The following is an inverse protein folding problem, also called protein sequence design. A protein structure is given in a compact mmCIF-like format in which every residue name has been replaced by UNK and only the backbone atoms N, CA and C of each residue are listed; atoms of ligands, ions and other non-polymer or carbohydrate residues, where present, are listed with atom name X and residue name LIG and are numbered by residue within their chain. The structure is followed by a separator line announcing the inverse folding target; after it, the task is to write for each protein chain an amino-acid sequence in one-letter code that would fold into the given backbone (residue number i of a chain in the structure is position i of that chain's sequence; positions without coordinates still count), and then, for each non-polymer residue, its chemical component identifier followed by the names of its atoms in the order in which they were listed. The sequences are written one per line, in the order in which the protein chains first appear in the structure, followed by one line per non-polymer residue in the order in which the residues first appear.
data_IF_829468955330
#
_entry.id   IF_829468955330
#
_cell.length_a   1.000
_cell.length_b   1.000
_cell.length_c   1.000
_cell.angle_alpha   90.00
_cell.angle_beta   90.00
_cell.angle_gamma   90.00
#
_symmetry.space_group_name_H-M   'P 1'
#
loop_
_entity.id
_entity.type
_entity.pdbx_description
1 polymer ?
#
# COMPACT_ATOMS: atom_id res chain seq x y z
N UNK A 1 2.09 37.93 21.96
CA UNK A 1 1.76 38.41 20.39
C UNK A 1 1.72 36.86 19.83
N UNK A 2 0.24 36.19 19.75
CA UNK A 2 -0.26 35.01 19.54
C UNK A 2 0.24 34.69 18.18
N UNK A 3 1.54 33.91 17.79
CA UNK A 3 1.75 32.92 16.22
C UNK A 3 0.99 31.99 16.42
N UNK A 4 -0.11 32.27 15.60
CA UNK A 4 -1.10 31.39 15.28
C UNK A 4 0.06 30.57 15.21
N UNK A 5 0.27 29.52 15.08
CA UNK A 5 1.00 28.37 14.51
C UNK A 5 1.08 27.66 13.32
N UNK A 6 2.09 27.93 12.33
CA UNK A 6 2.11 27.80 10.85
C UNK A 6 1.25 25.95 10.90
N UNK A 7 0.46 26.15 10.62
CA UNK A 7 -0.27 24.69 10.90
C UNK A 7 -0.55 24.41 9.34
N UNK A 8 -0.20 22.80 9.28
CA UNK A 8 -0.40 22.23 7.57
C UNK A 8 -1.12 21.50 7.69
N UNK A 9 -1.96 21.08 6.78
CA UNK A 9 -3.15 19.50 6.38
C UNK A 9 -1.85 18.80 5.53
N UNK A 10 -1.75 17.89 5.90
CA UNK A 10 -1.16 16.80 4.98
C UNK A 10 -2.24 15.25 4.84
N UNK A 11 -3.00 15.76 3.68
CA UNK A 11 -3.46 14.66 2.76
C UNK A 11 -3.11 13.33 2.35
N UNK A 12 -3.36 12.03 3.27
CA UNK A 12 -3.16 10.96 2.98
C UNK A 12 -2.21 10.41 3.66
N UNK A 13 -2.07 9.13 4.41
CA UNK A 13 -1.36 8.17 5.86
C UNK A 13 0.03 7.40 5.12
N UNK A 14 -0.33 6.95 3.64
CA UNK A 14 1.33 6.47 2.99
C UNK A 14 2.10 7.20 3.36
N UNK A 15 3.54 6.46 2.81
CA UNK A 15 4.52 6.48 2.98
C UNK A 15 4.95 8.45 2.71
N UNK A 16 4.37 8.48 1.48
CA UNK A 16 4.73 10.21 1.04
C UNK A 16 4.18 11.11 1.72
N UNK A 17 3.27 10.94 2.80
CA UNK A 17 2.65 11.66 3.26
C UNK A 17 3.06 11.73 4.79
N UNK A 18 3.09 10.42 5.60
CA UNK A 18 4.30 10.56 6.28
C UNK A 18 5.55 10.91 6.88
N UNK A 19 6.87 10.80 5.60
CA UNK A 19 7.41 11.29 5.56
C UNK A 19 7.14 12.97 5.75
N UNK A 20 6.21 13.82 4.46
CA UNK A 20 6.27 14.89 4.60
C UNK A 20 5.58 15.84 6.08
N UNK A 21 5.15 14.76 6.53
CA UNK A 21 3.87 15.74 7.67
C UNK A 21 5.14 15.05 9.06
N UNK A 22 6.36 13.97 9.00
CA UNK A 22 7.42 14.01 9.89
C UNK A 22 8.34 15.14 9.89
N UNK A 23 8.81 15.70 8.57
CA UNK A 23 10.06 16.28 7.87
C UNK A 23 9.20 17.84 8.60
N UNK A 24 8.45 18.04 7.76
CA UNK A 24 7.45 19.18 8.35
C UNK A 24 7.56 20.03 9.94
N UNK A 25 7.46 18.84 10.59
CA UNK A 25 7.54 18.51 12.33
C UNK A 25 9.01 18.61 13.01
N UNK A 26 9.79 17.81 12.15
CA UNK A 26 10.93 18.17 12.57
C UNK A 26 11.59 19.74 12.36
N UNK A 27 11.19 20.07 11.91
CA UNK A 27 11.26 21.30 11.38
C UNK A 27 10.44 22.48 11.99
N UNK A 28 9.52 22.47 13.04
CA UNK A 28 9.14 23.09 14.03
C UNK A 28 7.51 23.70 13.49
N UNK A 29 7.00 23.30 12.04
CA UNK A 29 5.82 23.20 11.53
C UNK A 29 4.80 22.56 12.09
N UNK A 30 3.58 22.67 12.66
CA UNK A 30 2.08 21.89 13.37
C UNK A 30 1.48 21.00 11.99
N UNK A 31 1.70 20.02 11.77
CA UNK A 31 1.07 19.63 11.32
C UNK A 31 -0.18 18.59 11.40
N UNK A 32 -1.60 18.57 10.66
CA UNK A 32 -2.70 17.48 11.06
C UNK A 32 -2.50 17.11 9.59
N UNK A 33 -2.13 15.67 9.71
CA UNK A 33 -2.46 14.31 8.87
C UNK A 33 -3.85 13.63 8.85
N UNK A 34 -4.56 13.95 7.60
CA UNK A 34 -6.06 13.06 7.43
C UNK A 34 -5.35 12.09 6.67
N UNK A 35 -6.20 10.51 7.01
CA UNK A 35 -6.02 9.20 6.32
C UNK A 35 -7.58 8.91 6.75
N UNK A 36 -8.10 8.30 5.32
CA UNK A 36 -9.29 7.83 4.93
C UNK A 36 -9.35 6.62 5.58
N UNK A 37 -8.46 5.59 6.03
CA UNK A 37 -8.16 4.16 6.25
C UNK A 37 -8.32 4.46 7.85
N UNK A 38 -8.49 3.12 8.41
CA UNK A 38 -8.25 3.44 9.88
C UNK A 38 -7.08 3.74 10.51
N UNK A 39 -5.93 3.22 9.98
CA UNK A 39 -4.38 3.67 10.45
C UNK A 39 -3.48 3.87 9.21
N UNK A 40 -2.25 4.53 9.50
CA UNK A 40 -1.56 4.47 8.48
C UNK A 40 -0.58 3.12 8.16
N UNK A 41 -0.51 3.18 6.86
CA UNK A 41 -0.11 2.30 5.96
C UNK A 41 -0.90 0.46 6.27
N UNK A 42 -0.54 -0.13 5.32
CA UNK A 42 -1.23 -1.50 5.23
C UNK A 42 -2.35 -1.81 5.68
N UNK A 43 -2.76 -3.31 5.40
CA UNK A 43 -4.55 -3.56 6.41
C UNK A 43 -4.29 -5.14 7.05
N UNK A 44 -5.39 -5.59 8.35
CA UNK A 44 -4.83 -6.29 8.83
C UNK A 44 -6.45 -7.14 8.44
N UNK A 45 -5.91 -8.72 8.39
CA UNK A 45 -7.05 -9.03 8.00
C UNK A 45 -7.81 -10.58 9.22
N UNK A 46 -9.26 -10.64 9.35
CA UNK A 46 -9.51 -11.52 10.62
C UNK A 46 -9.96 -12.80 10.09
N UNK A 47 -9.93 -13.62 10.69
CA UNK A 47 -10.33 -15.34 10.24
C UNK A 47 -11.75 -15.89 10.83
N UNK A 48 -12.12 -16.25 10.28
CA UNK A 48 -13.71 -17.06 10.44
C UNK A 48 -13.86 -17.40 12.54
N UNK A 49 -12.42 -17.90 12.98
CA UNK A 49 -12.94 -18.46 14.28
C UNK A 49 -12.08 -17.03 15.20
N UNK A 50 -11.97 -16.00 14.57
CA UNK A 50 -11.83 -14.78 15.10
C UNK A 50 -10.05 -14.75 15.45
N UNK A 51 -9.22 -15.25 15.14
CA UNK A 51 -7.65 -14.63 14.86
C UNK A 51 -7.79 -14.19 13.78
N UNK A 52 -6.63 -13.16 14.43
CA UNK A 52 -6.06 -12.15 13.44
C UNK A 52 -5.26 -12.22 12.77
N UNK A 53 -5.17 -12.41 11.09
CA UNK A 53 -4.08 -12.36 10.34
C UNK A 53 -3.60 -11.51 10.12
N UNK A 54 -2.30 -10.89 10.02
CA UNK A 54 -2.08 -9.50 9.31
C UNK A 54 -0.75 -10.17 7.97
N UNK A 55 -1.02 -9.20 6.90
CA UNK A 55 -0.58 -9.59 5.50
C UNK A 55 0.22 -8.12 5.01
N UNK A 56 1.21 -8.01 4.48
CA UNK A 56 1.56 -6.74 4.01
C UNK A 56 1.23 -7.02 2.45
N UNK A 57 0.15 -7.18 2.55
CA UNK A 57 -0.42 -7.23 0.53
C UNK A 57 -0.53 -5.94 -0.63
N UNK A 58 0.50 -5.28 0.05
CA UNK A 58 0.56 -4.60 -1.17
C UNK A 58 2.12 -4.17 -1.18
N UNK A 59 2.80 -3.08 -1.52
CA UNK A 59 4.45 -3.48 -1.53
C UNK A 59 5.00 -4.81 -0.73
N UNK A 60 5.75 -5.64 -1.29
CA UNK A 60 6.44 -6.40 -1.05
C UNK A 60 7.56 -6.63 0.26
N UNK A 61 8.45 -5.64 -0.25
CA UNK A 61 9.75 -4.92 -0.23
C UNK A 61 9.73 -3.45 -1.18
N UNK A 62 11.11 -2.81 -0.88
CA UNK A 62 11.44 -1.76 -0.89
C UNK A 62 13.35 -1.68 -1.14
N UNK A 63 13.60 -0.96 -2.30
CA UNK A 63 15.05 -1.12 -2.44
C UNK A 63 15.27 -0.06 -2.31
N UNK A 64 16.79 0.24 -1.80
CA UNK A 64 17.51 1.63 -1.73
C UNK A 64 18.45 1.64 -3.04
N UNK A 65 18.20 3.11 -4.11
CA UNK A 65 19.65 3.05 -4.74
C UNK A 65 20.01 4.37 -4.46
N UNK A 66 19.47 5.44 -4.06
CA UNK A 66 19.94 6.37 -3.89
C UNK A 66 20.56 6.61 -2.05
N UNK A 67 21.85 7.60 -2.35
CA UNK A 67 22.65 7.23 -0.90
C UNK A 67 21.79 8.49 -0.13
N UNK A 68 20.78 9.45 -0.60
CA UNK A 68 20.08 10.34 0.50
C UNK A 68 19.23 9.86 1.26
N UNK A 69 18.57 8.49 0.72
CA UNK A 69 17.86 7.96 1.26
C UNK A 69 18.14 6.59 1.85
N UNK A 70 19.56 6.72 1.86
CA UNK A 70 19.98 5.21 2.45
C UNK A 70 20.07 5.19 4.01
N UNK A 71 20.86 7.29 4.29
CA UNK A 71 20.75 7.51 5.23
C UNK A 71 19.31 6.91 6.35
N UNK A 72 18.33 7.37 5.42
CA UNK A 72 16.94 7.64 6.30
C UNK A 72 16.33 5.99 6.43
N UNK A 73 16.73 5.34 5.91
CA UNK A 73 16.81 3.88 5.99
C UNK A 73 17.30 3.24 6.92
N UNK A 74 18.83 4.05 7.28
CA UNK A 74 19.68 3.40 8.63
C UNK A 74 19.23 4.24 9.59
N UNK A 75 19.05 5.31 9.65
CA UNK A 75 18.22 5.92 10.66
C UNK A 75 17.01 4.84 11.55
N UNK A 76 16.17 4.22 10.79
CA UNK A 76 14.30 3.77 10.47
C UNK A 76 15.29 2.00 11.06
N UNK A 77 16.45 1.67 10.37
CA UNK A 77 17.25 0.07 11.09
C UNK A 77 17.40 0.20 12.56
N UNK A 78 18.55 1.10 12.52
CA UNK A 78 18.73 1.94 13.97
C UNK A 78 17.28 2.08 14.87
N UNK A 79 16.34 2.30 14.20
CA UNK A 79 14.96 2.01 15.02
C UNK A 79 14.09 1.50 15.72
N UNK A 80 14.59 0.08 14.34
CA UNK A 80 13.92 -1.03 14.54
C UNK A 80 12.71 -0.90 13.99
N UNK A 81 12.55 -0.07 12.72
CA UNK A 81 11.53 -0.05 12.46
C UNK A 81 11.13 -0.79 10.54
N UNK A 82 12.68 -0.95 10.31
CA UNK A 82 13.26 -1.66 9.15
C UNK A 82 14.10 -2.81 9.32
N UNK A 83 14.35 -3.78 8.18
CA UNK A 83 15.09 -5.09 8.52
C UNK A 83 15.26 -5.45 7.36
N UNK A 84 16.56 -6.11 6.91
CA UNK A 84 16.79 -6.78 5.75
C UNK A 84 15.69 -7.70 5.52
N UNK A 85 15.20 -8.12 4.65
CA UNK A 85 14.81 -9.49 4.35
C UNK A 85 15.45 -10.68 3.79
N UNK A 86 15.92 -11.34 4.17
CA UNK A 86 17.36 -12.08 4.21
C UNK A 86 16.67 -13.48 4.00
N UNK A 87 15.78 -13.70 2.66
CA UNK A 87 15.15 -14.96 2.27
C UNK A 87 16.08 -15.20 0.75
N UNK A 88 15.75 -16.54 -0.06
CA UNK A 88 16.12 -16.58 -1.28
C UNK A 88 14.75 -16.25 -2.43
N UNK A 89 15.24 -15.53 -3.08
CA UNK A 89 14.20 -15.28 -4.55
C UNK A 89 14.86 -16.02 -5.77
N UNK A 90 13.97 -16.45 -6.42
CA UNK A 90 14.07 -16.93 -7.48
C UNK A 90 12.65 -16.19 -9.00
N UNK A 91 12.59 -16.84 -10.06
CA UNK A 91 11.22 -16.86 -10.95
C UNK A 91 11.14 -18.34 -11.08
N UNK A 92 9.72 -18.21 -11.82
CA UNK A 92 8.80 -19.90 -12.41
C UNK A 92 8.76 -19.18 -13.44
N UNK A 93 8.99 -19.95 -14.48
CA UNK A 93 8.69 -19.70 -16.11
C UNK A 93 7.71 -20.96 -16.37
N UNK A 94 6.32 -20.42 -16.37
CA UNK A 94 5.36 -21.26 -17.28
C UNK A 94 5.60 -21.75 -18.45
N UNK A 95 6.07 -21.48 -19.45
CA UNK A 95 6.52 -22.16 -20.31
C UNK A 95 7.66 -23.39 -20.52
N UNK A 96 8.52 -23.34 -19.66
CA UNK A 96 9.80 -24.01 -19.74
C UNK A 96 9.29 -24.67 -18.14
N UNK A 97 8.42 -24.74 -17.58
CA UNK A 97 7.87 -25.20 -16.07
C UNK A 97 9.31 -25.35 -15.16
N UNK A 98 9.90 -24.52 -15.22
CA UNK A 98 11.72 -24.37 -14.48
C UNK A 98 11.55 -23.64 -13.05
N UNK A 99 11.74 -23.45 -12.34
CA UNK A 99 12.77 -22.42 -11.24
C UNK A 99 13.66 -22.11 -11.20
N UNK A 100 13.98 -20.38 -11.81
CA UNK A 100 15.14 -19.90 -12.01
C UNK A 100 15.89 -19.63 -10.67
N UNK A 101 17.05 -19.69 -10.03
CA UNK A 101 17.78 -18.61 -9.02
C UNK A 101 18.16 -17.39 -9.59
N UNK A 102 17.37 -15.97 -9.11
CA UNK A 102 17.82 -14.80 -9.40
C UNK A 102 18.96 -14.11 -8.83
N UNK A 103 19.45 -14.62 -8.08
CA UNK A 103 20.29 -14.12 -6.77
C UNK A 103 21.90 -14.24 -7.49
N UNK A 104 21.68 -15.79 -8.18
CA UNK A 104 23.06 -15.61 -9.35
C UNK A 104 23.50 -14.63 -10.17
N UNK A 105 22.41 -13.41 -10.34
CA UNK A 105 22.62 -12.41 -11.50
C UNK A 105 22.87 -11.18 -10.53
N UNK A 106 24.60 -10.95 -11.02
CA UNK A 106 25.18 -9.87 -10.10
C UNK A 106 24.42 -8.51 -10.16
N UNK A 107 24.39 -7.84 -8.84
CA UNK A 107 23.93 -6.38 -8.51
C UNK A 107 22.40 -6.52 -7.68
N UNK A 108 22.41 -7.28 -6.76
CA UNK A 108 21.31 -7.67 -6.00
C UNK A 108 21.29 -6.07 -5.08
N UNK A 109 20.96 -5.27 -5.15
CA UNK A 109 20.01 -4.67 -4.10
C UNK A 109 19.35 -5.31 -2.87
N UNK A 110 20.23 -4.88 -1.28
CA UNK A 110 19.43 -5.08 -0.24
C UNK A 110 17.67 -4.67 -0.43
N UNK A 111 16.76 -5.36 0.21
CA UNK A 111 15.57 -5.93 0.40
C UNK A 111 15.17 -5.40 1.49
N UNK A 112 14.33 -4.39 1.78
CA UNK A 112 14.21 -3.83 3.25
C UNK A 112 12.63 -3.72 3.31
N UNK A 113 12.05 -4.60 4.84
CA UNK A 113 10.62 -4.02 4.64
C UNK A 113 10.72 -3.69 6.13
N UNK A 114 9.22 -2.84 6.62
CA UNK A 114 8.80 -2.80 7.98
C UNK A 114 8.72 -3.93 8.40
N UNK A 115 9.30 -3.14 10.01
CA UNK A 115 8.86 -4.23 11.34
C UNK A 115 8.05 -4.31 12.53
N UNK A 116 7.07 -4.49 12.85
CA UNK A 116 6.60 -6.28 12.90
C UNK A 116 5.78 -5.79 11.42
N UNK A 117 5.66 -5.09 10.74
CA UNK A 117 4.59 -4.64 10.07
C UNK A 117 5.24 -4.14 8.75
N UNK A 118 4.74 -3.77 7.11
CA UNK A 118 5.18 -2.69 6.27
C UNK A 118 5.03 -1.32 6.53
N UNK A 119 3.49 -1.56 7.50
CA UNK A 119 3.77 -0.21 8.15
C UNK A 119 3.37 0.40 9.25
N UNK A 120 4.96 -0.50 9.66
CA UNK A 120 5.48 0.02 10.74
C UNK A 120 6.49 1.67 10.68
N UNK A 121 6.37 1.80 9.49
CA UNK A 121 7.09 2.63 9.00
C UNK A 121 6.32 4.17 9.18
N UNK A 122 5.44 3.90 8.55
CA UNK A 122 3.97 4.77 8.04
C UNK A 122 3.54 5.87 9.72
N UNK A 123 3.47 4.46 10.54
CA UNK A 123 3.15 4.38 11.96
C UNK A 123 3.87 5.32 12.56
N UNK A 124 5.13 5.08 12.59
CA UNK A 124 6.34 5.86 13.51
C UNK A 124 6.30 7.28 13.12
N UNK A 125 5.99 7.68 11.65
CA UNK A 125 6.20 8.95 11.54
C UNK A 125 4.90 9.94 11.62
N UNK A 126 3.80 9.07 11.74
CA UNK A 126 2.53 9.55 11.90
C UNK A 126 2.33 10.09 13.37
N UNK A 127 3.17 9.83 14.54
CA UNK A 127 3.33 9.89 15.76
C UNK A 127 4.55 10.41 15.74
N UNK A 128 5.35 11.16 14.90
CA UNK A 128 6.33 12.27 15.32
C UNK A 128 6.18 13.50 15.96
N UNK A 129 7.04 13.96 17.06
CA UNK A 129 6.36 14.62 17.64
C UNK A 129 5.98 16.15 16.41
N UNK A 130 5.03 16.49 16.68
CA UNK A 130 3.97 17.84 16.08
C UNK A 130 3.63 17.33 15.21
N UNK A 131 3.64 16.05 14.64
CA UNK A 131 2.15 15.35 14.13
C UNK A 131 1.52 15.04 14.70
N UNK A 132 -0.07 15.54 14.37
CA UNK A 132 -1.52 15.05 15.05
C UNK A 132 -2.12 14.63 13.95
N UNK A 133 -2.23 13.46 13.89
CA UNK A 133 -2.94 12.50 12.75
C UNK A 133 -4.23 11.81 13.51
N UNK A 134 -5.47 12.04 12.10
CA UNK A 134 -6.47 11.37 11.90
C UNK A 134 -6.96 10.22 10.99
N UNK A 135 -7.56 9.76 11.80
CA UNK A 135 -7.61 8.73 11.15
C UNK A 135 -9.06 8.24 10.82
N UNK A 136 -9.64 7.43 9.30
CA UNK A 136 -10.87 7.30 9.20
C UNK A 136 -11.86 8.52 9.26
N UNK A 137 -10.70 9.83 8.93
CA UNK A 137 -10.74 11.36 7.94
C UNK A 137 -10.93 11.33 6.59
N UNK A 138 -11.67 10.72 5.84
CA UNK A 138 -12.21 11.77 4.50
C UNK A 138 -12.36 13.03 4.04
N UNK A 139 -11.52 13.39 3.69
CA UNK A 139 -11.56 14.94 2.77
C UNK A 139 -12.77 14.79 1.82
N UNK A 140 -13.76 15.71 1.95
CA UNK A 140 -14.42 15.77 1.01
C UNK A 140 -14.41 17.06 0.14
N UNK A 141 -14.10 18.02 0.48
CA UNK A 141 -13.62 19.40 -0.09
C UNK A 141 -12.77 20.16 0.45
N UNK A 142 -11.71 20.87 -0.33
CA UNK A 142 -10.53 21.85 -0.31
C UNK A 142 -10.94 22.99 -0.60
N UNK A 143 -11.06 24.15 0.07
CA UNK A 143 -10.94 25.17 -0.50
C UNK A 143 -10.11 26.30 -0.27
N UNK A 144 -9.89 27.16 -0.98
CA UNK A 144 -8.91 28.11 -0.90
C UNK A 144 -9.80 29.26 -0.37
N UNK A 145 -9.66 30.16 0.97
CA UNK A 145 -10.26 31.02 1.54
C UNK A 145 -9.28 32.14 1.21
N UNK A 146 -10.00 33.42 -0.26
CA UNK A 146 -8.82 34.30 -0.22
C UNK A 146 -8.53 35.31 0.66
N UNK A 147 -9.43 35.72 1.40
CA UNK A 147 -9.44 37.13 2.35
C UNK A 147 -8.70 36.65 3.50
N UNK A 148 -8.94 35.64 3.77
CA UNK A 148 -8.25 34.60 5.21
C UNK A 148 -6.87 34.11 4.82
N UNK A 149 -6.50 33.67 3.22
CA UNK A 149 -5.57 33.21 3.07
C UNK A 149 -4.79 32.11 4.03
N UNK A 150 -5.98 30.86 4.04
CA UNK A 150 -6.30 29.62 4.36
C UNK A 150 -6.82 28.96 3.48
N UNK A 151 -6.32 27.73 3.54
CA UNK A 151 -7.39 26.32 3.21
C UNK A 151 -8.14 26.09 3.96
N UNK A 152 -9.23 25.84 3.70
CA UNK A 152 -10.60 25.27 4.77
C UNK A 152 -10.63 23.92 4.02
N UNK A 153 -11.00 22.54 4.98
CA UNK A 153 -10.98 21.43 4.67
C UNK A 153 -12.36 21.00 5.31
N UNK A 154 -13.21 20.08 4.96
CA UNK A 154 -14.42 19.85 5.52
C UNK A 154 -14.79 18.42 4.89
N UNK A 155 -15.09 17.73 5.59
CA UNK A 155 -14.98 15.85 5.32
C UNK A 155 -15.86 15.35 5.00
N UNK A 156 -15.88 14.17 4.39
CA UNK A 156 -16.61 13.48 3.68
C UNK A 156 -18.58 13.37 3.98
N UNK A 157 -18.32 13.33 5.51
CA UNK A 157 -19.44 13.38 6.55
C UNK A 157 -19.75 14.77 6.46
N UNK A 158 -19.46 16.02 6.38
CA UNK A 158 -19.67 17.33 6.37
C UNK A 158 -19.20 18.08 7.44
N UNK A 159 -18.29 17.59 8.19
CA UNK A 159 -17.41 18.16 9.04
C UNK A 159 -16.45 18.99 8.92
N UNK A 160 -16.67 20.14 9.42
CA UNK A 160 -15.59 21.53 9.44
C UNK A 160 -13.70 20.53 10.49
N UNK A 161 -12.76 20.29 9.12
CA UNK A 161 -11.82 19.85 9.50
C UNK A 161 -10.68 21.12 10.52
N UNK A 162 -10.75 22.03 10.17
CA UNK A 162 -10.61 23.29 10.31
C UNK A 162 -9.71 24.02 9.29
N UNK A 163 -8.91 24.81 9.09
CA UNK A 163 -8.24 26.10 8.80
C UNK A 163 -6.98 25.82 8.81
N UNK A 164 -6.10 26.13 7.85
CA UNK A 164 -4.25 25.61 7.22
C UNK A 164 -3.72 26.63 6.25
N UNK A 165 -2.88 27.37 6.88
CA UNK A 165 -1.85 27.78 6.23
C UNK A 165 -1.29 27.25 4.68
N UNK A 166 -1.11 26.10 5.17
CA UNK A 166 -1.18 24.94 3.51
C UNK A 166 -1.25 23.89 3.86
N UNK A 167 -1.50 23.32 2.28
CA UNK A 167 -2.28 21.87 1.74
C UNK A 167 -1.40 21.06 1.14
N UNK A 168 -1.19 20.31 1.92
CA UNK A 168 -0.22 19.02 1.11
C UNK A 168 -1.23 17.57 0.78
N UNK A 169 -1.30 17.54 -0.73
CA UNK A 169 -1.73 16.35 -1.01
C UNK A 169 -0.91 15.13 -1.48
N UNK A 170 -1.10 14.07 -1.15
CA UNK A 170 0.03 13.14 -1.27
C UNK A 170 -0.26 11.61 -1.63
N UNK A 171 -1.89 12.04 -2.58
CA UNK A 171 -2.52 10.93 -3.55
C UNK A 171 -2.70 11.73 -4.52
N UNK A 172 -2.97 11.30 -5.75
CA UNK A 172 -3.88 11.66 -6.95
C UNK A 172 -5.81 12.05 -6.62
N UNK A 173 -5.90 10.90 -6.08
CA UNK A 173 -7.77 10.70 -5.49
C UNK A 173 -7.84 12.42 -4.91
N UNK A 174 -7.07 13.48 -4.57
CA UNK A 174 -7.19 14.56 -4.44
C UNK A 174 -8.16 15.43 -5.24
N UNK A 175 -7.79 15.08 -6.48
CA UNK A 175 -8.24 15.59 -8.00
C UNK A 175 -8.70 14.71 -8.67
N UNK A 176 -8.56 13.75 -9.11
CA UNK A 176 -8.94 12.04 -9.22
C UNK A 176 -10.30 12.06 -9.91
N UNK A 177 -10.70 12.05 -11.47
CA UNK A 177 -11.73 12.00 -11.60
C UNK A 177 -12.58 10.37 -11.28
N UNK A 178 -11.40 9.20 -10.96
CA UNK A 178 -12.09 8.26 -10.34
C UNK A 178 -12.53 7.97 -9.16
N UNK A 179 -12.18 9.31 -8.34
CA UNK A 179 -12.65 9.20 -7.15
C UNK A 179 -14.33 9.17 -6.94
N UNK A 180 -15.12 10.40 -7.98
CA UNK A 180 -16.48 10.22 -8.22
C UNK A 180 -17.26 8.76 -9.06
N UNK A 181 -16.22 7.88 -9.35
CA UNK A 181 -16.17 6.62 -10.21
C UNK A 181 -16.72 5.48 -8.79
N UNK A 182 -15.82 5.75 -7.92
CA UNK A 182 -15.26 4.53 -7.15
C UNK A 182 -16.74 5.21 -5.72
N UNK A 183 -16.81 6.58 -5.56
CA UNK A 183 -17.42 6.67 -4.16
C UNK A 183 -18.87 7.64 -4.17
N UNK A 184 -19.12 7.79 -6.04
CA UNK A 184 -20.08 8.87 -6.12
C UNK A 184 -19.87 10.85 -5.89
N UNK A 185 -19.13 10.62 -5.03
CA UNK A 185 -18.44 12.30 -4.88
C UNK A 185 -17.71 12.90 -5.81
N UNK A 186 -17.41 14.12 -6.09
CA UNK A 186 -16.48 14.72 -6.94
C UNK A 186 -15.28 14.77 -6.05
N UNK A 187 -14.04 14.95 -6.53
CA UNK A 187 -13.15 14.43 -6.22
C UNK A 187 -12.62 16.27 -5.23
N UNK A 188 -12.26 15.64 -3.96
CA UNK A 188 -12.27 17.05 -3.05
C UNK A 188 -11.63 18.35 -3.13
N UNK A 189 -10.58 18.43 -4.32
CA UNK A 189 -9.74 19.64 -5.01
C UNK A 189 -10.20 20.20 -5.88
N UNK A 190 -10.90 21.66 -6.14
CA UNK A 190 -11.65 22.37 -7.46
C UNK A 190 -9.98 22.11 -8.12
N UNK A 191 -10.12 21.45 -9.90
CA UNK A 191 -9.01 21.48 -10.49
C UNK A 191 -9.01 23.02 -11.22
N UNK A 192 -9.83 23.13 -10.53
CA UNK A 192 -9.82 25.45 -11.63
C UNK A 192 -8.70 25.88 -10.52
N UNK A 193 -8.56 25.67 -9.50
CA UNK A 193 -7.46 26.45 -8.75
C UNK A 193 -6.09 25.88 -8.68
N UNK A 194 -6.05 24.72 -9.68
CA UNK A 194 -4.47 24.11 -9.66
C UNK A 194 -4.35 23.86 -11.49
N UNK A 195 -4.80 24.70 -12.45
CA UNK A 195 -4.96 24.51 -13.84
C UNK A 195 -3.67 23.83 -14.57
N UNK A 196 -2.61 24.24 -13.92
CA UNK A 196 -1.16 23.89 -14.49
C UNK A 196 -0.51 22.62 -14.16
N UNK A 197 -1.13 21.84 -12.84
CA UNK A 197 -1.56 20.66 -12.70
C UNK A 197 -2.78 19.69 -13.40
N UNK A 198 -3.73 20.26 -13.62
CA UNK A 198 -4.56 19.62 -14.00
C UNK A 198 -4.51 18.67 -15.08
N UNK A 199 -3.99 19.22 -16.14
CA UNK A 199 -3.73 18.26 -17.28
C UNK A 199 -2.52 17.30 -16.92
N UNK A 200 -1.79 17.47 -15.84
CA UNK A 200 -0.75 16.61 -15.63
C UNK A 200 -1.07 15.46 -15.14
N UNK A 201 -2.10 15.70 -14.07
CA UNK A 201 -2.48 14.66 -13.28
C UNK A 201 -3.92 13.85 -13.41
N UNK A 202 -4.54 14.36 -14.73
CA UNK A 202 -5.59 13.29 -15.31
C UNK A 202 -4.73 12.56 -16.31
N UNK A 203 -3.79 12.67 -16.51
CA UNK A 203 -3.13 11.52 -17.30
C UNK A 203 -1.91 10.60 -16.86
N UNK A 204 -1.54 10.30 -15.58
CA UNK A 204 -1.21 9.50 -14.87
C UNK A 204 -1.77 8.06 -14.79
N UNK A 205 -1.21 7.10 -15.73
CA UNK A 205 -1.87 5.83 -15.59
C UNK A 205 -1.39 5.42 -14.45
N UNK A 206 -2.53 4.30 -13.75
CA UNK A 206 -1.68 3.43 -12.86
C UNK A 206 -2.66 1.87 -13.11
N UNK A 207 -1.76 1.10 -13.01
CA UNK A 207 -1.97 -0.24 -13.58
C UNK A 207 -2.81 -1.55 -12.12
N UNK A 208 -3.52 -1.25 -11.94
CA UNK A 208 -4.76 -1.94 -10.92
C UNK A 208 -4.11 -3.30 -10.86
N UNK A 209 -4.13 -3.93 -9.84
CA UNK A 209 -3.59 -5.61 -9.47
C UNK A 209 -4.55 -6.12 -8.30
N UNK A 210 -4.99 -7.29 -8.26
CA UNK A 210 -5.58 -8.08 -7.34
C UNK A 210 -4.14 -8.67 -6.71
N UNK A 211 -4.59 -8.71 -5.47
CA UNK A 211 -3.28 -9.00 -4.08
C UNK A 211 -4.63 -10.35 -3.50
N UNK A 212 -3.65 -11.52 -3.45
CA UNK A 212 -4.72 -13.12 -2.37
C UNK A 212 -3.63 -13.20 -1.62
N UNK A 213 -4.28 -13.84 -0.53
CA UNK A 213 -3.44 -13.57 0.55
C UNK A 213 -3.91 -14.69 0.87
N UNK A 214 -3.17 -15.92 1.52
CA UNK A 214 -3.09 -17.05 1.39
C UNK A 214 -2.61 -17.54 3.33
N UNK A 215 -3.31 -18.34 3.91
CA UNK A 215 -2.77 -18.90 5.07
C UNK A 215 -2.58 -20.57 5.03
N UNK A 216 -1.51 -21.17 5.48
CA UNK A 216 -1.53 -22.59 5.12
C UNK A 216 -0.64 -22.98 6.85
N UNK A 217 -1.70 -24.05 7.51
CA UNK A 217 -1.60 -24.70 8.68
C UNK A 217 0.34 -25.35 8.58
N UNK A 218 0.36 -26.28 7.66
CA UNK A 218 1.77 -26.47 7.60
C UNK A 218 2.48 -25.98 6.64
N UNK A 219 3.77 -25.46 6.51
CA UNK A 219 4.76 -24.76 5.83
C UNK A 219 5.29 -25.73 4.38
N UNK A 220 4.99 -24.46 3.60
CA UNK A 220 5.45 -25.26 2.00
C UNK A 220 6.59 -25.05 1.28
N UNK A 221 7.18 -26.23 1.95
CA UNK A 221 8.53 -26.57 2.18
C UNK A 221 9.39 -26.69 0.58
N UNK A 222 8.15 -27.32 -0.59
CA UNK A 222 8.48 -27.89 -1.28
C UNK A 222 8.46 -27.07 -2.76
N UNK A 223 8.55 -25.38 -2.32
CA UNK A 223 8.72 -23.93 -2.85
C UNK A 223 9.92 -23.59 -2.32
N UNK A 224 10.85 -23.49 -3.67
CA UNK A 224 12.24 -23.42 -2.92
C UNK A 224 12.82 -21.67 -2.93
N UNK A 225 12.17 -21.39 -2.94
CA UNK A 225 12.05 -19.43 -2.93
C UNK A 225 11.11 -19.04 -1.99
N UNK A 226 11.34 -17.81 -0.97
CA UNK A 226 10.34 -17.30 -0.43
C UNK A 226 9.71 -16.13 -1.10
N UNK A 227 10.41 -15.56 -2.42
CA UNK A 227 9.79 -14.46 -3.20
C UNK A 227 10.10 -15.27 -4.61
N UNK A 228 9.02 -14.90 -5.40
CA UNK A 228 8.66 -15.39 -7.01
C UNK A 228 8.37 -14.25 -7.90
N UNK A 229 9.07 -14.02 -8.51
CA UNK A 229 8.49 -13.93 -10.18
C UNK A 229 7.89 -14.70 -10.59
N UNK A 230 6.85 -14.63 -11.66
CA UNK A 230 5.93 -15.64 -12.84
C UNK A 230 6.38 -14.98 -13.97
N UNK A 231 7.29 -15.75 -14.78
CA UNK A 231 7.25 -15.45 -16.13
C UNK A 231 6.52 -16.04 -17.00
N UNK A 232 5.79 -15.68 -17.95
CA UNK A 232 4.82 -16.33 -19.18
C UNK A 232 3.78 -16.84 -18.71
N UNK A 233 3.14 -16.17 -17.02
CA UNK A 233 1.59 -16.17 -16.85
C UNK A 233 0.88 -15.12 -17.40
N UNK A 234 0.05 -15.73 -17.78
CA UNK A 234 -1.48 -14.51 -17.55
C UNK A 234 -1.98 -14.10 -16.54
N UNK A 235 -1.79 -14.56 -15.43
CA UNK A 235 -2.72 -14.16 -14.34
C UNK A 235 -2.17 -14.28 -12.53
N UNK A 236 -0.42 -14.75 -12.77
CA UNK A 236 0.23 -14.28 -11.98
C UNK A 236 1.47 -13.59 -12.10
N UNK A 237 1.97 -12.05 -11.21
CA UNK A 237 3.06 -11.40 -11.82
C UNK A 237 4.25 -11.81 -10.31
N UNK A 238 3.80 -12.04 -9.34
CA UNK A 238 4.60 -12.13 -7.98
C UNK A 238 3.78 -12.99 -7.16
N UNK A 239 4.67 -13.74 -6.14
CA UNK A 239 4.29 -14.18 -4.72
C UNK A 239 5.46 -14.32 -4.06
N UNK A 240 4.82 -14.10 -2.61
CA UNK A 240 6.20 -13.99 -1.59
C UNK A 240 5.49 -14.75 -0.07
N UNK A 241 6.36 -15.55 0.56
CA UNK A 241 5.80 -15.50 1.88
C UNK A 241 5.73 -14.66 2.88
N UNK A 242 5.00 -14.06 3.30
CA UNK A 242 4.90 -12.77 3.44
C UNK A 242 5.17 -13.39 5.42
N UNK A 243 5.17 -14.25 5.71
CA UNK A 243 5.67 -14.51 7.37
C UNK A 243 6.86 -15.30 7.31
N UNK A 244 7.72 -15.00 6.16
CA UNK A 244 8.56 -15.13 6.36
C UNK A 244 10.03 -14.27 6.87
N UNK A 245 8.96 -12.97 6.75
CA UNK A 245 9.64 -11.31 6.69
C UNK A 245 10.15 -11.92 8.00
N UNK A 246 11.17 -10.27 8.66
CA UNK A 246 11.75 -10.45 9.74
C UNK A 246 10.66 -10.02 10.95
N UNK A 247 10.49 -10.52 12.11
CA UNK A 247 9.50 -10.38 12.99
C UNK A 247 8.36 -10.44 13.13
N UNK A 248 7.43 -11.06 12.42
CA UNK A 248 6.24 -11.62 12.02
C UNK A 248 6.37 -12.76 12.55
N UNK A 249 4.52 -13.08 13.13
CA UNK A 249 3.99 -14.58 13.41
C UNK A 249 4.41 -15.66 12.81
N UNK A 250 4.94 -17.09 13.36
CA UNK A 250 5.24 -17.51 12.62
C UNK A 250 4.14 -19.10 12.57
N UNK A 251 3.07 -18.24 13.44
CA UNK A 251 2.22 -19.71 13.71
C UNK A 251 1.39 -20.52 12.64
N UNK A 252 1.61 -19.81 11.61
CA UNK A 252 1.24 -20.27 9.98
C UNK A 252 1.76 -19.73 9.17
N UNK A 253 2.32 -20.24 7.75
CA UNK A 253 3.22 -19.67 6.71
C UNK A 253 1.54 -18.88 6.39
N UNK A 254 2.49 -17.51 5.62
CA UNK A 254 1.44 -16.84 4.86
C UNK A 254 1.65 -16.38 3.48
N UNK A 255 1.29 -16.58 2.81
CA UNK A 255 1.71 -16.28 1.41
C UNK A 255 0.59 -14.88 0.75
N UNK A 256 1.58 -14.31 -0.12
CA UNK A 256 0.86 -13.00 -0.95
C UNK A 256 0.86 -13.45 -2.00
N UNK A 257 -0.37 -13.63 -3.61
CA UNK A 257 0.07 -13.78 -4.42
C UNK A 257 -0.62 -12.47 -4.96
N UNK A 258 0.13 -11.93 -6.14
CA UNK A 258 -0.15 -10.77 -7.12
C UNK A 258 -0.36 -10.72 -8.81
N UNK A 259 -1.62 -10.58 -9.22
CA UNK A 259 -2.10 -10.82 -10.30
C UNK A 259 -1.23 -10.04 -11.01
N UNK A 260 -1.29 -10.40 -12.76
CA UNK A 260 -0.97 -9.21 -13.83
C UNK A 260 -1.89 -8.20 -13.53
N UNK A 261 -1.08 -7.14 -14.91
CA UNK A 261 -1.99 -5.77 -14.68
C UNK A 261 -3.11 -6.20 -15.60
N UNK A 262 -2.58 -7.04 -16.87
CA UNK A 262 -3.62 -7.55 -18.09
C UNK A 262 -5.06 -8.26 -17.01
N UNK A 263 -4.72 -9.12 -16.34
CA UNK A 263 -5.89 -9.96 -15.91
C UNK A 263 -6.76 -9.25 -15.03
N UNK A 264 -6.27 -7.81 -14.53
CA UNK A 264 -6.72 -7.53 -13.11
C UNK A 264 -7.55 -6.27 -13.77
N UNK A 265 -7.28 -6.05 -14.81
CA UNK A 265 -8.02 -5.05 -16.74
C UNK A 265 -9.48 -5.68 -17.08
N UNK A 266 -8.67 -7.03 -16.98
CA UNK A 266 -9.93 -7.82 -17.68
C UNK A 266 -10.62 -8.52 -16.68
N UNK A 267 -10.56 -8.17 -15.43
CA UNK A 267 -11.70 -8.16 -14.19
C UNK A 267 -12.32 -7.09 -14.33
N UNK A 268 -11.74 -6.01 -14.54
CA UNK A 268 -12.52 -4.36 -13.76
C UNK A 268 -13.55 -4.40 -15.22
N UNK A 269 -13.06 -4.46 -16.57
CA UNK A 269 -13.81 -4.46 -17.43
C UNK A 269 -14.65 -5.27 -17.60
N UNK A 270 -15.13 -6.39 -17.19
CA UNK A 270 -16.88 -7.03 -16.63
C UNK A 270 -16.93 -6.10 -15.13
N UNK A 271 -16.57 -6.18 -14.84
CA UNK A 271 -17.19 -5.78 -13.29
C UNK A 271 -17.42 -4.20 -12.61
N UNK A 272 -16.60 -3.54 -13.71
CA UNK A 272 -16.28 -2.41 -13.34
C UNK A 272 -15.52 -1.49 -12.43
N UNK A 273 -15.26 -0.41 -12.14
CA UNK A 273 -14.76 0.47 -11.08
C UNK A 273 -15.07 0.24 -9.65
N UNK A 274 -16.44 0.16 -9.81
CA UNK A 274 -17.02 0.18 -8.17
C UNK A 274 -16.16 -1.14 -7.83
N UNK A 275 -16.34 -1.02 -5.94
CA UNK A 275 -15.73 -2.12 -5.20
C UNK A 275 -16.54 -3.49 -5.33
N UNK A 276 -15.71 -4.53 -5.70
CA UNK A 276 -15.92 -5.50 -6.30
C UNK A 276 -16.90 -6.59 -5.79
N UNK A 277 -17.71 -7.42 -5.66
CA UNK A 277 -18.49 -8.07 -4.98
C UNK A 277 -17.55 -8.84 -4.38
N UNK A 278 -17.90 -9.45 -3.18
CA UNK A 278 -17.17 -11.06 -2.41
C UNK A 278 -17.31 -11.93 -3.59
N UNK A 279 -18.74 -12.11 -4.50
CA UNK A 279 -18.74 -12.97 -5.35
C UNK A 279 -17.43 -12.94 -6.47
N UNK A 280 -17.19 -11.70 -6.75
CA UNK A 280 -15.84 -11.46 -7.55
C UNK A 280 -14.47 -11.54 -7.25
N UNK A 281 -14.79 -11.27 -5.98
CA UNK A 281 -13.38 -11.66 -4.84
C UNK A 281 -12.96 -12.77 -5.20
N UNK A 282 -14.05 -14.03 -4.13
CA UNK A 282 -13.90 -15.04 -4.39
C UNK A 282 -13.09 -15.86 -5.36
N UNK A 283 -13.73 -15.65 -6.92
CA UNK A 283 -13.36 -16.38 -8.00
C UNK A 283 -11.86 -16.07 -8.52
N UNK A 284 -11.69 -14.41 -8.08
CA UNK A 284 -10.51 -14.24 -8.51
C UNK A 284 -8.89 -15.12 -7.24
N UNK A 285 -9.73 -14.99 -6.13
CA UNK A 285 -9.02 -15.60 -5.01
C UNK A 285 -8.86 -17.32 -5.75
N UNK A 286 -9.76 -17.78 -5.87
CA UNK A 286 -9.78 -19.35 -6.50
C UNK A 286 -8.75 -19.08 -7.91
N UNK A 287 -8.87 -17.91 -8.95
CA UNK A 287 -8.21 -18.29 -9.92
C UNK A 287 -6.61 -18.27 -9.37
N UNK A 288 -5.94 -17.39 -8.90
CA UNK A 288 -4.89 -16.89 -9.03
C UNK A 288 -4.14 -18.37 -7.77
N UNK A 289 -4.47 -18.95 -6.40
CA UNK A 289 -4.69 -19.72 -6.07
C UNK A 289 -4.58 -21.32 -6.62
N UNK A 290 -5.40 -21.69 -8.02
CA UNK A 290 -4.81 -22.03 -9.19
C UNK A 290 -3.82 -22.59 -9.83
N UNK A 291 -3.61 -20.96 -10.63
CA UNK A 291 -2.22 -20.57 -11.24
C UNK A 291 -1.49 -21.13 -10.66
N UNK A 292 -1.08 -20.67 -9.08
CA UNK A 292 -0.08 -20.68 -8.22
C UNK A 292 -0.01 -22.55 -8.45
N UNK A 293 -1.01 -23.29 -7.88
CA UNK A 293 -1.06 -24.68 -7.61
C UNK A 293 -0.11 -25.29 -9.18
N UNK A 294 -0.65 -24.71 -10.38
CA UNK A 294 -0.13 -24.86 -11.45
C UNK A 294 1.23 -24.67 -11.69
N UNK A 295 2.15 -24.74 -10.51
CA UNK A 295 3.18 -24.59 -10.79
C UNK A 295 4.44 -26.18 -11.07
N UNK A 296 3.37 -27.19 -10.87
CA UNK A 296 3.73 -28.37 -10.37
C UNK A 296 4.61 -28.56 -8.83
N UNK A 297 4.36 -28.03 -8.15
CA UNK A 297 4.47 -28.15 -7.02
C UNK A 297 3.48 -28.47 -6.36
N UNK A 298 3.34 -29.26 -5.07
CA UNK A 298 2.23 -29.68 -4.74
C UNK A 298 2.14 -28.38 -3.80
N UNK A 299 0.61 -27.54 -3.59
CA UNK A 299 0.51 -26.98 -2.87
C UNK A 299 -0.89 -27.07 -2.21
N UNK A 300 -0.95 -27.01 -0.98
CA UNK A 300 -2.29 -27.75 -0.40
C UNK A 300 -3.15 -26.90 -0.59
N UNK A 301 -4.47 -26.66 0.06
CA UNK A 301 -5.70 -25.86 0.27
C UNK A 301 -5.02 -24.89 1.13
N UNK A 302 -5.39 -23.67 1.29
CA UNK A 302 -4.97 -23.16 2.56
C UNK A 302 -6.23 -22.50 3.15
N UNK A 303 -6.05 -22.72 4.44
CA UNK A 303 -7.45 -22.71 5.60
C UNK A 303 -7.59 -21.44 5.61
N UNK A 304 -7.03 -20.29 4.92
CA UNK A 304 -7.44 -18.85 5.13
C UNK A 304 -7.30 -18.72 3.50
N UNK A 305 -7.94 -18.06 2.38
CA UNK A 305 -7.87 -16.98 1.56
C UNK A 305 -9.17 -15.93 1.47
N UNK A 306 -8.09 -14.93 0.67
CA UNK A 306 -9.16 -13.31 0.84
C UNK A 306 -8.26 -12.79 -0.67
N UNK A 307 -8.95 -12.06 -1.36
CA UNK A 307 -8.43 -11.22 -2.28
C UNK A 307 -8.56 -9.72 -2.03
N UNK A 308 -7.77 -9.03 -2.60
CA UNK A 308 -8.18 -7.31 -2.24
C UNK A 308 -7.81 -7.11 -4.09
N UNK A 309 -8.19 -5.72 -4.20
CA UNK A 309 -8.13 -5.17 -4.93
C UNK A 309 -7.23 -3.99 -4.96
N UNK A 310 -6.39 -3.52 -5.65
CA UNK A 310 -5.69 -2.05 -5.71
C UNK A 310 -6.32 -1.18 -6.95
#
# INVERSE_FOLDING_TARGET
MNTAAFKVAVVGGGISGAVCASTLARNGVSVILFESARGPGGRREKTEDGKELSFDHGAPFFSVSKPEVQSIVQEWESKGLVAEWKEEFGSFDFHTRKFNNIEQQVGFSKRFVGVPGMNSICKALCNESGVESKFRVGIGKAEWLDDEKLWSLTGVDGQNLGQFKGLVASDKNIVSSRVTEVTGQPPPLDFSLVPELSAKLQNLPVQPCFAVMLAFAEPLSSIPFKGLSFENSKVLSWAYCDSCKPNRETTSERWVLHSTTEYAEGIISQTGMKKPSDATLNKVAEQLLQEFQSTRIHIPEPFFKRAHRW
#
